data_IF_601847635975
#
_entry.id   IF_601847635975
#
_cell.length_a   1.000
_cell.length_b   1.000
_cell.length_c   1.000
_cell.angle_alpha   90.00
_cell.angle_beta   90.00
_cell.angle_gamma   90.00
#
_symmetry.space_group_name_H-M   'P 1'
#
loop_
_entity.id
_entity.type
_entity.pdbx_description
1 polymer ?
#
# COMPACT_ATOMS: atom_id res chain seq x y z
N UNK A 1 -21.50 28.25 22.18
CA UNK A 1 -20.57 29.15 20.73
C UNK A 1 -20.26 28.22 20.37
N UNK A 2 -20.66 27.09 18.90
CA UNK A 2 -20.16 26.52 18.28
C UNK A 2 -18.67 26.13 17.89
N UNK A 3 -17.84 25.28 17.84
CA UNK A 3 -16.40 25.09 17.33
C UNK A 3 -16.48 23.55 16.71
N UNK A 4 -17.65 23.09 15.85
CA UNK A 4 -17.72 21.80 15.60
C UNK A 4 -17.55 22.61 13.93
N UNK A 5 -16.81 21.96 12.83
CA UNK A 5 -16.72 22.30 11.80
C UNK A 5 -15.55 22.92 11.06
N UNK A 6 -14.49 23.02 11.33
CA UNK A 6 -13.32 22.89 10.96
C UNK A 6 -12.49 21.56 11.37
N UNK A 7 -11.89 21.03 9.80
CA UNK A 7 -10.63 20.48 9.67
C UNK A 7 -11.37 18.19 10.05
N UNK A 8 -11.70 18.19 8.71
CA UNK A 8 -11.78 16.73 8.79
C UNK A 8 -11.59 16.43 7.12
N UNK A 9 -11.28 17.13 5.88
CA UNK A 9 -10.75 16.63 4.63
C UNK A 9 -9.15 16.89 4.86
N UNK A 10 -8.42 17.32 6.03
CA UNK A 10 -7.09 17.29 5.72
C UNK A 10 -6.13 15.83 5.91
N UNK A 11 -7.17 15.45 7.28
CA UNK A 11 -6.82 14.32 7.03
C UNK A 11 -6.76 12.48 7.10
N UNK A 12 -7.10 13.31 5.50
CA UNK A 12 -7.37 11.35 5.06
C UNK A 12 -6.30 10.66 4.63
N UNK A 13 -6.67 9.48 5.58
CA UNK A 13 -5.29 8.75 5.44
C UNK A 13 -4.89 8.52 3.78
N UNK A 14 -3.68 8.27 3.50
CA UNK A 14 -3.24 7.66 2.32
C UNK A 14 -3.81 6.51 1.73
N UNK A 15 -3.99 5.62 2.56
CA UNK A 15 -4.83 4.44 2.32
C UNK A 15 -6.12 4.27 2.13
N UNK A 16 -6.93 5.20 2.04
CA UNK A 16 -8.12 5.80 2.07
C UNK A 16 -7.79 6.44 -0.11
N UNK A 17 -6.66 7.32 -0.31
CA UNK A 17 -6.65 7.15 -1.59
C UNK A 17 -5.28 6.54 -2.48
N UNK A 18 -5.54 4.95 -1.97
CA UNK A 18 -5.24 4.30 -2.99
C UNK A 18 -6.00 3.25 -3.36
N UNK A 19 -5.36 2.45 -4.57
CA UNK A 19 -6.48 1.22 -5.25
C UNK A 19 -5.22 0.52 -5.03
N UNK A 20 -5.40 -1.20 -4.43
CA UNK A 20 -4.41 -2.44 -4.57
C UNK A 20 -5.03 -3.65 -5.45
N UNK A 21 -4.44 -3.88 -6.36
CA UNK A 21 -4.68 -4.88 -7.52
C UNK A 21 -4.69 -6.20 -6.14
N UNK A 22 -5.50 -6.78 -6.58
CA UNK A 22 -6.13 -8.24 -5.28
C UNK A 22 -4.79 -9.06 -5.39
N UNK A 23 -4.96 -9.28 -4.13
CA UNK A 23 -4.01 -10.48 -3.55
C UNK A 23 -2.65 -9.90 -3.42
N UNK A 24 -2.70 -8.45 -3.34
CA UNK A 24 -1.45 -7.39 -3.33
C UNK A 24 -1.44 -6.74 -1.39
N UNK A 25 -2.78 -6.91 -1.47
CA UNK A 25 -3.25 -6.03 0.02
C UNK A 25 -2.55 -6.52 1.01
N UNK A 26 -1.78 -7.71 1.33
CA UNK A 26 -0.53 -8.21 2.69
C UNK A 26 0.69 -7.64 2.28
N UNK A 27 0.78 -7.96 1.04
CA UNK A 27 2.46 -7.08 0.31
C UNK A 27 2.58 -5.83 0.99
N UNK A 28 1.63 -5.18 0.61
CA UNK A 28 1.55 -3.71 0.81
C UNK A 28 1.29 -3.13 2.58
N UNK A 29 0.66 -3.96 3.42
CA UNK A 29 -0.13 -3.74 4.29
C UNK A 29 1.97 -4.38 5.62
N UNK A 30 2.46 -5.08 4.79
CA UNK A 30 3.32 -6.06 5.19
C UNK A 30 4.53 -4.63 5.26
N UNK A 31 4.68 -4.13 3.78
CA UNK A 31 5.79 -3.02 3.83
C UNK A 31 5.35 -1.50 4.69
N UNK A 32 4.35 -1.40 3.90
CA UNK A 32 4.28 0.40 4.33
C UNK A 32 3.51 0.36 6.01
N UNK A 33 2.82 -0.58 6.79
CA UNK A 33 2.01 -1.11 7.94
C UNK A 33 1.31 0.35 7.96
N UNK A 34 1.54 0.63 9.31
CA UNK A 34 1.01 2.18 9.91
C UNK A 34 1.27 3.23 9.37
N UNK A 35 2.42 3.37 8.55
CA UNK A 35 2.61 4.51 7.49
C UNK A 35 1.29 5.38 6.67
N UNK A 36 0.54 4.00 6.02
CA UNK A 36 -0.45 4.06 5.05
C UNK A 36 -1.89 5.03 5.97
N UNK A 37 -1.37 4.81 7.29
CA UNK A 37 -2.76 5.76 8.15
C UNK A 37 -2.07 7.38 8.07
N UNK A 38 -0.72 7.48 7.74
CA UNK A 38 -0.79 8.59 7.93
C UNK A 38 -1.24 9.95 6.33
N UNK A 39 -1.50 11.13 6.39
CA UNK A 39 -2.36 12.02 5.32
C UNK A 39 -1.56 12.02 4.42
N UNK A 40 -1.71 13.06 3.21
CA UNK A 40 -0.61 13.76 2.52
C UNK A 40 -0.67 15.27 3.03
N UNK A 41 0.70 15.57 2.57
CA UNK A 41 1.16 17.33 3.12
C UNK A 41 0.66 17.52 2.00
N UNK A 42 -0.27 18.39 1.66
CA UNK A 42 -0.86 19.41 0.50
C UNK A 42 -0.46 20.65 0.66
N UNK A 43 -0.26 21.38 1.74
CA UNK A 43 0.07 22.62 2.02
C UNK A 43 1.87 22.60 2.66
N UNK A 44 2.77 23.39 2.11
CA UNK A 44 4.09 23.81 2.62
C UNK A 44 4.10 23.69 3.90
N UNK A 45 2.99 24.52 4.97
CA UNK A 45 2.58 24.59 6.08
C UNK A 45 1.96 23.97 7.14
N UNK A 46 1.23 22.72 6.87
CA UNK A 46 1.05 21.61 7.35
C UNK A 46 1.84 21.64 8.09
N UNK A 47 1.03 21.55 9.70
CA UNK A 47 1.25 20.66 11.12
C UNK A 47 0.96 19.61 11.49
N UNK A 48 0.87 18.29 10.64
CA UNK A 48 0.73 17.37 10.91
C UNK A 48 2.05 16.64 11.53
N UNK A 49 1.76 15.63 12.38
CA UNK A 49 3.28 14.89 13.10
C UNK A 49 3.64 13.53 12.57
N UNK A 50 3.18 13.37 11.34
CA UNK A 50 2.84 11.95 10.39
C UNK A 50 2.39 12.26 9.21
N UNK A 51 2.92 12.32 7.96
CA UNK A 51 2.45 12.54 6.83
C UNK A 51 3.31 11.98 6.04
N UNK A 52 2.71 12.11 4.72
CA UNK A 52 3.57 11.89 3.28
C UNK A 52 3.50 12.97 2.61
N UNK A 53 5.13 13.39 2.32
CA UNK A 53 4.84 14.54 1.42
C UNK A 53 5.91 14.29 0.31
N UNK A 54 5.94 15.02 -1.08
CA UNK A 54 6.60 14.89 -2.28
C UNK A 54 8.40 15.37 -1.60
N UNK A 55 9.00 13.95 -2.29
CA UNK A 55 10.18 14.42 -2.39
C UNK A 55 10.32 15.46 -3.36
N UNK A 56 11.61 16.43 -3.42
CA UNK A 56 11.93 17.45 -4.39
C UNK A 56 12.51 16.47 -5.58
N UNK A 57 12.94 16.47 -6.59
CA UNK A 57 13.66 15.53 -7.68
C UNK A 57 13.92 14.31 -7.89
N UNK A 58 12.42 13.75 -7.73
CA UNK A 58 12.58 11.77 -7.85
C UNK A 58 13.59 11.46 -8.46
N UNK A 59 14.60 11.06 -8.27
CA UNK A 59 15.38 10.22 -8.69
C UNK A 59 15.00 9.05 -7.96
N UNK A 60 14.18 8.45 -8.79
CA UNK A 60 13.69 6.85 -8.64
C UNK A 60 15.13 6.21 -8.35
N UNK A 61 14.81 5.43 -6.87
CA UNK A 61 15.95 4.55 -6.56
C UNK A 61 16.88 3.63 -7.64
N UNK A 62 17.81 2.81 -7.04
CA UNK A 62 18.21 1.21 -7.68
C UNK A 62 17.08 0.33 -8.41
N UNK A 63 17.74 0.02 -9.17
CA UNK A 63 16.54 -0.93 -9.60
C UNK A 63 16.22 -2.01 -8.81
N UNK A 64 15.40 -2.79 -8.22
CA UNK A 64 14.85 -4.05 -7.56
C UNK A 64 15.51 -4.96 -8.10
N UNK A 65 16.34 -6.17 -7.65
CA UNK A 65 16.92 -7.47 -7.30
C UNK A 65 15.94 -7.85 -8.62
N UNK A 66 16.70 -8.55 -9.63
CA UNK A 66 16.02 -9.53 -10.71
C UNK A 66 15.05 -11.02 -9.97
N UNK A 67 13.77 -10.50 -10.88
CA UNK A 67 13.00 -11.41 -9.94
C UNK A 67 12.16 -10.96 -8.87
N UNK A 68 12.00 -9.86 -8.46
CA UNK A 68 11.04 -8.66 -7.69
C UNK A 68 10.39 -8.30 -8.41
N UNK A 69 9.21 -8.17 -7.91
CA UNK A 69 8.11 -7.37 -8.99
C UNK A 69 8.05 -6.05 -8.41
N UNK A 70 8.07 -4.58 -8.61
CA UNK A 70 7.99 -3.67 -8.11
C UNK A 70 6.34 -3.78 -7.19
N UNK A 71 6.09 -3.17 -5.83
CA UNK A 71 4.74 -2.74 -5.55
C UNK A 71 4.16 -1.51 -6.38
N UNK A 72 5.01 -1.05 -7.16
CA UNK A 72 3.99 0.26 -8.13
C UNK A 72 4.01 0.04 -9.33
N UNK A 73 3.77 -0.97 -9.44
CA UNK A 73 3.19 -2.12 -10.98
C UNK A 73 1.81 -2.59 -10.32
N UNK A 74 1.33 -2.80 -9.26
CA UNK A 74 -0.02 -3.23 -9.06
C UNK A 74 -0.64 -2.86 -7.79
N UNK A 75 -0.30 -1.68 -7.31
CA UNK A 75 -0.34 -0.31 -6.43
C UNK A 75 -0.90 1.07 -6.77
N UNK A 76 -2.28 1.68 -7.26
CA UNK A 76 -2.12 2.97 -8.05
C UNK A 76 -2.42 4.09 -6.26
N UNK A 77 -1.54 4.41 -6.57
CA UNK A 77 -0.94 5.73 -5.43
C UNK A 77 -0.98 7.21 -5.84
N UNK A 78 -1.13 7.98 -4.73
CA UNK A 78 -0.66 9.28 -4.71
C UNK A 78 1.14 9.62 -5.07
N UNK A 79 1.21 10.10 -6.18
CA UNK A 79 2.73 10.12 -6.40
C UNK A 79 3.82 10.18 -5.03
N UNK A 80 3.55 10.75 -3.95
CA UNK A 80 4.36 11.25 -2.77
C UNK A 80 4.53 9.51 -2.25
N UNK A 81 4.03 8.94 -2.67
CA UNK A 81 4.25 6.94 -2.41
C UNK A 81 5.01 6.36 -3.14
N UNK A 82 5.28 7.20 -4.72
CA UNK A 82 5.74 6.56 -5.90
C UNK A 82 7.52 5.96 -5.29
N UNK A 83 8.19 6.56 -4.67
CA UNK A 83 9.59 6.40 -4.38
C UNK A 83 9.51 4.94 -3.25
N UNK A 84 8.81 5.10 -2.34
CA UNK A 84 9.04 3.94 -1.84
C UNK A 84 8.33 2.54 -2.10
N UNK A 85 7.21 2.71 -3.52
CA UNK A 85 6.59 1.88 -3.70
C UNK A 85 7.57 0.82 -4.65
N UNK A 86 8.20 1.71 -5.25
CA UNK A 86 9.60 1.30 -6.02
C UNK A 86 10.54 0.29 -5.56
N UNK A 87 10.58 0.79 -4.13
CA UNK A 87 11.60 0.19 -3.76
C UNK A 87 11.23 -1.32 -3.06
N UNK A 88 9.92 -1.23 -2.84
CA UNK A 88 9.58 -2.31 -2.30
C UNK A 88 9.25 -3.87 -3.53
N UNK A 89 9.86 -4.42 -3.38
CA UNK A 89 9.72 -5.70 -4.72
C UNK A 89 9.34 -7.37 -3.24
N UNK A 90 7.63 -7.51 -4.73
CA UNK A 90 7.21 -9.02 -4.38
C UNK A 90 7.76 -9.94 -4.84
N UNK A 91 8.39 -11.27 -4.11
CA UNK A 91 8.75 -12.16 -4.67
C UNK A 91 8.20 -13.21 -4.28
N UNK A 92 7.71 -14.74 -5.18
CA UNK A 92 6.84 -15.67 -4.96
C UNK A 92 7.14 -16.00 -3.59
N UNK A 93 7.97 -16.28 -3.18
CA UNK A 93 8.38 -17.01 -1.58
C UNK A 93 8.75 -16.31 -0.47
N UNK A 94 8.27 -16.99 0.49
CA UNK A 94 9.39 -16.31 1.72
C UNK A 94 11.10 -17.28 1.41
N UNK A 95 11.39 -18.43 1.03
CA UNK A 95 12.51 -18.58 0.35
C UNK A 95 13.19 -17.65 -0.31
N UNK A 96 12.59 -17.22 -1.27
CA UNK A 96 13.07 -16.99 -2.30
C UNK A 96 13.46 -15.11 -1.82
N UNK A 97 12.62 -14.96 -1.15
CA UNK A 97 13.12 -13.54 -0.12
C UNK A 97 14.08 -13.90 0.72
N UNK A 98 14.50 -14.83 1.40
CA UNK A 98 15.48 -14.75 2.20
C UNK A 98 17.21 -15.17 1.55
N UNK A 99 16.35 -15.32 0.37
CA UNK A 99 17.97 -15.64 -0.32
C UNK A 99 18.37 -14.46 -0.99
N UNK A 100 17.39 -14.02 -1.38
CA UNK A 100 17.64 -12.78 -2.28
C UNK A 100 17.78 -11.26 -1.53
N UNK A 101 17.48 -11.44 -0.11
CA UNK A 101 17.57 -10.38 0.48
C UNK A 101 19.18 -9.55 0.49
N UNK A 102 20.21 -10.71 0.47
CA UNK A 102 21.38 -9.80 0.09
C UNK A 102 22.20 -9.20 -1.06
N UNK A 103 21.00 -9.15 -1.91
CA UNK A 103 21.15 -8.33 -3.05
C UNK A 103 20.58 -7.27 -3.20
N UNK A 104 19.60 -6.83 -1.55
CA UNK A 104 18.96 -5.87 -1.63
C UNK A 104 20.40 -4.61 -1.58
N UNK A 105 19.60 -3.15 -2.72
CA UNK A 105 20.39 -1.77 -2.12
C UNK A 105 19.81 -1.24 -0.93
N UNK A 106 20.60 -0.28 -0.85
CA UNK A 106 19.89 0.53 0.24
C UNK A 106 19.13 0.75 0.54
N UNK A 107 17.99 1.17 1.47
CA UNK A 107 16.30 1.48 1.27
C UNK A 107 15.51 0.55 1.18
N UNK A 108 16.04 -0.66 0.18
CA UNK A 108 15.07 -1.64 -0.80
C UNK A 108 14.60 -2.41 0.53
N UNK A 109 13.30 -3.23 -0.11
CA UNK A 109 12.80 -4.53 1.24
C UNK A 109 12.02 -5.05 -0.09
N UNK A 110 12.01 -6.64 0.40
CA UNK A 110 10.94 -7.81 0.15
C UNK A 110 9.63 -7.88 0.86
N UNK A 111 8.69 -8.59 -0.07
CA UNK A 111 7.71 -8.57 0.35
C UNK A 111 7.03 -10.17 -0.31
N UNK A 112 6.16 -10.77 0.22
CA UNK A 112 5.55 -11.89 -0.14
C UNK A 112 4.16 -11.94 -0.76
N UNK A 113 3.55 -12.44 -1.54
CA UNK A 113 1.79 -11.84 -1.74
C UNK A 113 1.08 -12.26 0.18
N UNK A 114 1.59 -13.46 0.70
CA UNK A 114 0.82 -14.03 1.54
C UNK A 114 1.63 -12.94 3.06
N UNK A 115 2.49 -12.04 2.31
CA UNK A 115 2.83 -10.90 3.85
C UNK A 115 4.27 -10.87 4.48
N UNK A 116 5.07 -10.70 4.78
CA UNK A 116 6.32 -10.64 5.47
C UNK A 116 7.22 -10.06 4.95
N UNK A 117 8.45 -9.12 5.49
CA UNK A 117 9.10 -7.90 5.25
C UNK A 117 10.69 -8.91 5.47
N UNK A 118 11.68 -8.49 4.64
CA UNK A 118 12.81 -8.74 4.62
C UNK A 118 13.50 -7.69 3.72
N UNK A 119 14.01 -6.87 4.91
CA UNK A 119 15.08 -5.36 4.31
C UNK A 119 16.35 -5.34 4.40
N UNK A 120 16.82 -4.84 3.89
CA UNK A 120 18.03 -4.62 3.40
C UNK A 120 19.10 -3.99 4.15
N UNK A 121 18.73 -4.27 5.56
CA UNK A 121 19.02 -4.05 7.04
C UNK A 121 19.31 -5.15 8.16
N UNK A 122 18.57 -6.07 7.35
CA UNK A 122 18.33 -7.39 8.21
C UNK A 122 17.45 -7.39 8.84
N UNK A 123 16.54 -6.40 8.78
CA UNK A 123 15.31 -6.80 9.54
C UNK A 123 14.47 -7.75 8.41
N UNK A 124 14.02 -8.54 9.40
CA UNK A 124 12.91 -9.51 9.01
C UNK A 124 11.97 -9.08 9.80
N UNK A 125 10.26 -9.90 8.99
CA UNK A 125 9.08 -10.15 9.88
C UNK A 125 8.81 -11.68 8.51
N UNK A 126 8.22 -12.45 9.40
CA UNK A 126 7.63 -14.08 8.68
C UNK A 126 6.51 -13.60 9.17
N UNK A 127 5.47 -14.47 7.95
CA UNK A 127 4.67 -14.38 8.02
C UNK A 127 3.35 -13.14 8.03
N UNK A 128 2.16 -13.38 8.10
CA UNK A 128 1.26 -12.01 8.03
C UNK A 128 1.75 -11.19 9.33
N UNK A 129 1.56 -9.73 8.73
CA UNK A 129 1.48 -8.52 10.14
C UNK A 129 0.47 -8.04 10.32
N UNK A 130 -0.02 -8.42 12.17
CA UNK A 130 -1.42 -8.22 12.07
C UNK A 130 -1.21 -6.34 12.63
N UNK A 131 -1.23 -5.55 11.26
CA UNK A 131 -1.05 -4.11 11.75
C UNK A 131 -2.60 -3.37 11.40
N UNK A 132 -2.78 -1.90 11.76
CA UNK A 132 -4.25 -1.50 11.37
C UNK A 132 -4.34 -1.42 10.19
N UNK A 133 -3.46 -0.80 8.72
CA UNK A 133 -3.82 -0.96 7.65
C UNK A 133 -4.31 -2.53 7.00
N UNK A 134 -3.32 -3.39 7.24
CA UNK A 134 -3.95 -4.86 6.91
C UNK A 134 -5.27 -5.08 7.11
N UNK A 135 -5.70 -4.97 8.52
CA UNK A 135 -7.41 -4.94 8.57
C UNK A 135 -8.45 -3.94 7.70
N UNK A 136 -7.47 -2.67 7.54
CA UNK A 136 -8.33 -1.94 6.38
C UNK A 136 -8.39 -2.02 5.35
N UNK A 137 -7.21 -2.92 5.07
CA UNK A 137 -7.05 -3.03 3.11
C UNK A 137 -7.86 -4.63 3.05
N UNK A 138 -7.91 -5.25 3.89
CA UNK A 138 -8.73 -6.53 3.73
C UNK A 138 -9.95 -6.58 3.62
N UNK A 139 -10.76 -5.28 4.76
CA UNK A 139 -11.81 -4.84 4.52
C UNK A 139 -12.30 -3.93 2.99
N UNK A 140 -11.51 -3.24 3.02
CA UNK A 140 -11.62 -2.47 1.76
C UNK A 140 -11.54 -3.22 0.51
N UNK A 141 -10.88 -4.58 0.54
CA UNK A 141 -11.04 -5.64 -0.24
C UNK A 141 -12.17 -6.52 -0.61
N UNK A 142 -12.98 -6.80 0.75
CA UNK A 142 -14.30 -7.22 1.12
C UNK A 142 -15.11 -6.68 0.37
N UNK A 143 -15.27 -5.29 0.83
CA UNK A 143 -16.02 -4.45 0.30
C UNK A 143 -16.41 -4.20 -1.27
N UNK A 144 -14.69 -4.27 -1.92
CA UNK A 144 -15.21 -3.77 -3.13
C UNK A 144 -15.43 -5.12 -4.04
N UNK A 145 -15.31 -6.21 -3.63
CA UNK A 145 -15.83 -7.68 -3.84
C UNK A 145 -17.10 -7.57 -4.00
N UNK A 146 -18.22 -7.54 -2.76
CA UNK A 146 -19.34 -7.63 -2.11
C UNK A 146 -20.13 -6.34 -2.94
N UNK A 147 -19.38 -5.60 -3.04
CA UNK A 147 -20.13 -4.37 -3.82
C UNK A 147 -19.95 -4.61 -5.42
N UNK A 148 -19.28 -5.68 -5.93
CA UNK A 148 -19.32 -5.84 -7.27
C UNK A 148 -19.87 -6.83 -7.66
N UNK A 149 -20.50 -8.02 -6.74
CA UNK A 149 -21.43 -8.67 -7.15
C UNK A 149 -22.68 -8.65 -6.76
N UNK A 150 -22.84 -7.21 -6.12
CA UNK A 150 -24.48 -6.46 -6.25
C UNK A 150 -24.53 -5.94 -6.86
N UNK A 151 -23.85 -5.62 -7.64
CA UNK A 151 -23.95 -4.44 -9.34
C UNK A 151 -24.00 -5.97 -10.64
N UNK A 152 -23.06 -6.75 -10.56
CA UNK A 152 -23.33 -7.77 -11.50
C UNK A 152 -24.65 -8.39 -11.41
N UNK A 153 -25.06 -9.00 -10.05
CA UNK A 153 -26.92 -9.58 -10.37
C UNK A 153 -27.66 -8.26 -10.23
N UNK A 154 -27.55 -7.17 -9.91
CA UNK A 154 -28.97 -6.09 -10.25
C UNK A 154 -28.89 -5.97 -12.18
N UNK A 155 -27.73 -5.80 -12.44
CA UNK A 155 -27.55 -5.71 -13.96
C UNK A 155 -28.25 -7.47 -14.98
N UNK A 156 -28.17 -8.39 -13.89
CA UNK A 156 -28.45 -9.56 -14.66
C UNK A 156 -30.14 -9.80 -14.42
N UNK A 157 -30.94 -8.82 -12.96
CA UNK A 157 -32.10 -9.37 -12.56
C UNK A 157 -32.95 -7.82 -13.74
N UNK A 158 -32.09 -7.27 -14.59
CA UNK A 158 -32.73 -5.71 -15.27
C UNK A 158 -32.88 -6.71 -17.08
N UNK A 159 -31.56 -7.37 -17.18
CA UNK A 159 -31.49 -7.92 -18.26
C UNK A 159 -32.85 -9.37 -18.61
N UNK A 160 -32.82 -9.84 -17.42
CA UNK A 160 -34.19 -10.92 -17.30
C UNK A 160 -35.56 -9.96 -17.49
N UNK A 161 -35.76 -8.95 -17.21
CA UNK A 161 -37.20 -8.66 -17.25
C UNK A 161 -37.01 -7.42 -18.89
N UNK A 162 -36.47 -7.59 -19.27
CA UNK A 162 -36.73 -7.52 -21.07
C UNK A 162 -37.38 -8.54 -21.71
#
# INVERSE_FOLDING_TARGET
MLLADIEHDEQIPVLDQIHVEKGYEKALASALGDDLTAPLQREKTTVFKRYWSRLVGEKLGPELPQGAISLNSHVKAPSELNAILMQVGVVESEEIAEKMRGSLAHGQMLTTMNGGLWRWDGFVVRGEINNQSSVRLTQAARLREVSAEVSGLKRKKTRNRC
#
